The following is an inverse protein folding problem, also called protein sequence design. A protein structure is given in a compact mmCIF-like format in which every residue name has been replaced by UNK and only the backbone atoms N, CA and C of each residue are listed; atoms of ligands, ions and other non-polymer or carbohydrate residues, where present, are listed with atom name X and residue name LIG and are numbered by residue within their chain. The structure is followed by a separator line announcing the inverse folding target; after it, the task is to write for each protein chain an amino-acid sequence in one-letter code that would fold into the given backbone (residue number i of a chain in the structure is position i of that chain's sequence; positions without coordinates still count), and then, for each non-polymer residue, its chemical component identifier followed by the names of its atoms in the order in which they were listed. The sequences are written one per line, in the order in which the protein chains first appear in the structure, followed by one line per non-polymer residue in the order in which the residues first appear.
data_IF_242371869921
#
_entry.id   IF_242371869921
#
_cell.length_a   1.000
_cell.length_b   1.000
_cell.length_c   1.000
_cell.angle_alpha   90.00
_cell.angle_beta   90.00
_cell.angle_gamma   90.00
#
_symmetry.space_group_name_H-M   'P 1'
#
loop_
_entity.id
_entity.type
_entity.pdbx_description
1 polymer ?
#
# COMPACT_ATOMS: atom_id res chain seq x y z
N UNK A 1 -12.95 -0.92 2.06
CA UNK A 1 -12.78 -0.06 3.12
C UNK A 1 -11.10 -1.46 3.34
N UNK A 2 -10.49 -0.65 3.35
CA UNK A 2 -9.18 -1.78 3.49
C UNK A 2 -8.96 -1.47 5.16
N UNK A 3 -8.43 -2.59 5.53
CA UNK A 3 -8.76 -2.91 7.02
C UNK A 3 -6.81 -2.67 7.09
N UNK A 4 -5.95 -3.69 6.89
CA UNK A 4 -4.40 -3.92 7.34
C UNK A 4 -3.73 -3.49 6.09
N UNK A 5 -4.17 -2.94 4.99
CA UNK A 5 -3.12 -2.10 4.03
C UNK A 5 -3.77 -0.93 3.81
N UNK A 6 -3.03 0.19 3.80
CA UNK A 6 -3.71 1.97 3.38
C UNK A 6 -2.25 2.21 2.70
N UNK A 7 -2.56 2.97 1.77
CA UNK A 7 -1.90 3.89 0.84
C UNK A 7 -1.47 5.19 1.61
N UNK A 8 -0.35 5.72 1.09
CA UNK A 8 0.64 6.68 1.54
C UNK A 8 1.28 7.55 0.63
N UNK A 9 1.14 8.57 0.15
CA UNK A 9 2.08 9.70 -0.55
C UNK A 9 2.53 10.73 0.20
N UNK A 10 4.01 11.22 -0.25
CA UNK A 10 5.06 11.54 -0.02
C UNK A 10 4.58 13.88 -0.22
N UNK A 11 3.98 14.34 -0.13
CA UNK A 11 3.13 15.79 -0.62
C UNK A 11 4.48 16.44 -1.44
N UNK A 12 5.81 16.36 -0.35
CA UNK A 12 7.11 16.86 -0.82
C UNK A 12 7.99 16.04 -2.51
N UNK A 13 7.74 14.53 -2.12
CA UNK A 13 7.98 13.58 -2.94
C UNK A 13 7.26 13.07 -3.85
N UNK A 14 5.78 13.64 -4.58
CA UNK A 14 4.46 12.55 -4.85
C UNK A 14 4.89 11.57 -5.83
N UNK A 15 6.31 11.20 -6.47
CA UNK A 15 6.51 10.30 -7.24
C UNK A 15 6.78 8.98 -6.39
N UNK A 16 7.08 8.99 -5.17
CA UNK A 16 6.79 7.86 -4.55
C UNK A 16 5.65 7.92 -3.72
N UNK A 17 5.14 6.76 -3.76
CA UNK A 17 3.97 5.73 -2.76
C UNK A 17 4.38 4.38 -2.44
N UNK A 18 3.76 4.57 -1.32
CA UNK A 18 3.83 3.64 0.04
C UNK A 18 2.78 3.02 0.29
N UNK A 19 2.81 1.49 0.69
CA UNK A 19 1.57 0.62 1.18
C UNK A 19 2.38 0.18 2.42
N UNK A 20 1.57 0.11 3.22
CA UNK A 20 1.85 -0.08 5.08
C UNK A 20 1.01 -1.22 5.19
N UNK A 21 1.14 -2.13 5.45
CA UNK A 21 0.64 -3.31 5.90
C UNK A 21 1.16 -3.27 7.08
N UNK A 22 -0.39 -2.92 8.12
CA UNK A 22 -0.25 -3.23 9.03
C UNK A 22 -1.63 -4.02 10.21
N UNK A 23 -0.65 -5.63 10.53
CA UNK A 23 -1.78 -6.38 11.12
C UNK A 23 -0.80 -7.11 11.95
N UNK A 24 -0.80 -6.36 13.45
CA UNK A 24 -0.02 -6.79 14.22
C UNK A 24 -0.42 -8.62 14.61
N UNK A 25 0.56 -9.40 15.26
CA UNK A 25 1.75 -9.64 15.65
C UNK A 25 2.65 -9.55 14.27
N UNK A 26 2.89 -10.38 13.61
CA UNK A 26 3.73 -10.59 12.30
C UNK A 26 3.10 -10.21 11.00
N UNK A 27 2.08 -9.27 10.83
CA UNK A 27 1.31 -9.06 9.20
C UNK A 27 1.60 -10.02 8.43
N UNK A 28 0.70 -11.54 9.09
CA UNK A 28 0.68 -12.30 8.48
C UNK A 28 -0.52 -12.55 7.21
N UNK A 29 0.17 -13.03 6.02
CA UNK A 29 -0.17 -13.20 5.22
C UNK A 29 -1.44 -13.09 4.26
N UNK A 30 -2.78 -13.47 5.01
CA UNK A 30 -3.83 -13.89 4.90
C UNK A 30 -4.66 -13.49 2.97
N UNK A 31 -5.37 -14.40 2.85
CA UNK A 31 -6.02 -13.84 1.79
C UNK A 31 -7.00 -12.65 1.52
N UNK A 32 -7.26 -11.58 2.68
CA UNK A 32 -7.82 -10.67 2.97
C UNK A 32 -6.60 -9.65 2.34
N UNK A 33 -5.27 -9.61 3.52
CA UNK A 33 -4.13 -8.98 2.78
C UNK A 33 -3.74 -8.74 1.22
N UNK A 34 -4.15 -10.09 0.74
CA UNK A 34 -3.40 -10.15 -0.82
C UNK A 34 -4.28 -9.08 -1.25
N UNK A 35 -5.29 -9.43 -1.45
CA UNK A 35 -6.81 -8.99 -1.62
C UNK A 35 -6.37 -7.07 -1.65
N UNK A 36 -6.04 -6.70 -0.25
CA UNK A 36 -5.96 -5.63 -0.15
C UNK A 36 -4.80 -4.68 -0.90
N UNK A 37 -3.67 -5.14 -0.70
CA UNK A 37 -2.77 -5.16 -1.08
C UNK A 37 -2.55 -4.95 -3.04
N UNK A 38 -3.43 -5.83 -3.26
CA UNK A 38 -4.05 -5.82 -5.22
C UNK A 38 -5.05 -4.49 -5.30
N UNK A 39 -5.90 -4.30 -4.59
CA UNK A 39 -6.57 -2.44 -4.57
C UNK A 39 -5.96 -1.65 -4.45
N UNK A 40 -5.33 -1.34 -3.23
CA UNK A 40 -3.94 -0.61 -3.02
C UNK A 40 -2.92 -0.34 -4.34
N UNK A 41 -2.30 -1.25 -4.59
CA UNK A 41 -1.51 -1.28 -6.19
C UNK A 41 -2.43 -1.17 -7.13
N UNK A 42 -3.74 -1.03 -7.27
CA UNK A 42 -4.14 -0.60 -8.55
C UNK A 42 -4.76 0.73 -8.29
N UNK A 43 -4.85 1.14 -7.03
CA UNK A 43 -5.27 2.70 -6.89
C UNK A 43 -4.06 3.50 -7.48
N UNK A 44 -2.64 2.90 -7.45
CA UNK A 44 -1.33 4.03 -7.28
C UNK A 44 -1.05 3.56 -8.77
N UNK A 45 -1.40 2.71 -9.12
CA UNK A 45 -1.23 2.49 -10.58
C UNK A 45 -1.81 3.25 -11.42
N UNK A 46 -3.40 4.07 -10.72
CA UNK A 46 -3.94 4.57 -12.01
C UNK A 46 -3.55 6.22 -11.77
N UNK A 47 -2.22 6.37 -11.37
CA UNK A 47 -1.84 7.85 -10.40
C UNK A 47 -0.61 8.22 -11.45
N UNK A 48 -0.62 9.21 -12.11
CA UNK A 48 0.20 9.20 -13.29
C UNK A 48 1.61 9.79 -12.99
N UNK A 49 0.86 10.45 -11.34
CA UNK A 49 2.12 10.99 -10.66
C UNK A 49 2.98 10.40 -9.95
N UNK A 50 2.53 9.01 -9.65
CA UNK A 50 3.86 8.24 -9.04
C UNK A 50 4.30 7.72 -9.91
N UNK A 51 5.59 7.01 -9.75
CA UNK A 51 6.53 6.65 -10.44
C UNK A 51 7.12 5.45 -9.87
N UNK A 52 7.53 4.76 -8.38
CA UNK A 52 7.48 3.94 -8.14
C UNK A 52 6.73 3.69 -6.51
N UNK A 53 6.64 2.71 -5.83
CA UNK A 53 5.69 2.23 -4.83
C UNK A 53 6.96 1.31 -3.35
N UNK A 54 6.59 1.33 -2.59
CA UNK A 54 7.48 1.12 -1.67
C UNK A 54 6.37 -0.15 -0.58
N UNK A 55 6.45 -1.18 -0.85
CA UNK A 55 5.47 -2.26 -0.04
C UNK A 55 6.06 -2.63 1.43
N UNK A 56 5.66 -2.59 2.80
CA UNK A 56 6.74 -2.54 3.77
C UNK A 56 5.58 -2.95 5.01
N UNK A 57 5.75 -3.19 6.25
CA UNK A 57 5.03 -3.81 7.17
C UNK A 57 5.72 -3.41 8.54
N UNK A 58 5.28 -3.01 9.25
CA UNK A 58 6.23 -3.15 10.83
C UNK A 58 5.78 -4.56 11.97
#
# INVERSE_FOLDING_TARGET
MSEFVSVHGDPEEPRIATLLISRPPTNAMTRQVYREIAAAAAEVSARDDVAAVVLYGG
#
